data_IF_517263318925
#
_entry.id   IF_517263318925
#
_cell.length_a   1.000
_cell.length_b   1.000
_cell.length_c   1.000
_cell.angle_alpha   90.00
_cell.angle_beta   90.00
_cell.angle_gamma   90.00
#
_symmetry.space_group_name_H-M   'P 1'
#
loop_
_entity.id
_entity.type
_entity.pdbx_description
1 polymer ?
#
# COMPACT_ATOMS: atom_id res chain seq x y z
N UNK A 1 -5.84 4.75 29.26
CA UNK A 1 -4.89 4.66 28.53
C UNK A 1 -4.21 6.35 27.74
N UNK A 2 -3.07 5.95 28.21
CA UNK A 2 -2.33 7.41 27.30
C UNK A 2 -2.23 7.48 25.60
N UNK A 3 -3.19 8.32 25.30
CA UNK A 3 -3.08 8.74 23.70
C UNK A 3 -1.64 8.72 23.46
N UNK A 4 -1.15 7.56 22.78
CA UNK A 4 0.40 7.39 22.57
C UNK A 4 0.56 7.82 21.56
N UNK A 5 1.35 8.96 21.71
CA UNK A 5 1.53 9.62 20.38
C UNK A 5 1.96 9.30 18.89
N UNK A 6 1.36 9.42 18.08
CA UNK A 6 1.45 9.24 16.54
C UNK A 6 3.86 9.60 16.10
N UNK A 7 4.26 8.37 15.57
CA UNK A 7 5.20 9.27 15.07
C UNK A 7 5.12 10.13 14.16
N UNK A 8 5.60 11.30 14.08
CA UNK A 8 5.96 12.26 13.13
C UNK A 8 6.65 11.68 11.34
N UNK A 9 5.69 12.39 10.53
CA UNK A 9 6.54 11.63 9.01
C UNK A 9 8.35 12.24 9.35
N UNK A 10 9.09 12.03 8.91
CA UNK A 10 10.85 12.66 9.10
C UNK A 10 11.02 13.59 7.82
N UNK A 11 10.11 13.91 6.63
CA UNK A 11 10.60 14.70 5.57
C UNK A 11 9.28 15.60 5.66
N UNK A 12 8.79 16.54 5.81
CA UNK A 12 7.94 17.54 6.00
C UNK A 12 8.39 18.60 4.70
N UNK A 13 7.73 18.94 3.91
CA UNK A 13 7.95 20.07 2.59
C UNK A 13 6.74 20.44 2.35
N UNK A 14 6.80 22.15 2.36
CA UNK A 14 5.87 22.77 1.78
C UNK A 14 5.24 22.44 0.37
N UNK A 15 6.21 21.37 -0.44
CA UNK A 15 5.52 21.35 -1.46
C UNK A 15 4.23 20.16 -1.35
N UNK A 16 4.51 19.55 -0.66
CA UNK A 16 3.08 18.54 -0.10
C UNK A 16 1.94 19.09 0.56
N UNK A 17 1.61 20.42 0.79
CA UNK A 17 0.72 20.85 1.32
C UNK A 17 -0.13 21.53 0.02
N UNK A 18 -1.03 20.81 -0.49
CA UNK A 18 -2.10 20.89 -1.40
C UNK A 18 -3.15 22.02 -0.93
N UNK A 19 -2.97 23.49 -0.82
CA UNK A 19 -3.88 23.71 -0.20
C UNK A 19 -4.84 24.35 -1.15
N UNK A 20 -6.32 24.73 -0.47
CA UNK A 20 -7.45 25.69 -1.50
C UNK A 20 -7.75 24.44 -2.48
N UNK A 21 -7.59 24.58 -4.06
CA UNK A 21 -7.93 24.07 -5.74
C UNK A 21 -6.51 23.22 -5.64
N UNK A 22 -5.74 23.57 -5.39
CA UNK A 22 -4.05 22.85 -5.64
C UNK A 22 -4.38 21.28 -5.43
N UNK A 23 -5.13 20.71 -4.72
CA UNK A 23 -5.19 19.18 -4.50
C UNK A 23 -6.15 18.80 -5.64
N UNK A 24 -7.26 19.20 -5.66
CA UNK A 24 -8.22 19.44 -6.95
C UNK A 24 -7.01 19.37 -7.97
N UNK A 25 -6.65 19.98 -8.43
CA UNK A 25 -5.61 20.31 -10.15
C UNK A 25 -4.52 18.96 -9.94
N UNK A 26 -3.89 18.48 -8.92
CA UNK A 26 -3.45 16.98 -8.67
C UNK A 26 -3.79 16.01 -8.43
N UNK A 27 -4.84 15.24 -8.33
CA UNK A 27 -5.96 14.64 -7.76
C UNK A 27 -5.20 13.21 -8.41
N UNK A 28 -5.51 13.32 -10.04
CA UNK A 28 -5.38 13.10 -10.98
C UNK A 28 -3.88 12.07 -10.85
N UNK A 29 -2.28 12.91 -11.19
CA UNK A 29 -1.93 12.15 -10.41
C UNK A 29 -1.27 11.94 -8.71
N UNK A 30 -1.71 11.81 -7.85
CA UNK A 30 -1.60 11.77 -6.25
C UNK A 30 -2.39 10.33 -6.01
N UNK A 31 -3.57 10.20 -7.19
CA UNK A 31 -4.13 9.09 -7.18
C UNK A 31 -4.08 8.16 -8.21
N UNK A 32 -2.84 8.15 -9.00
CA UNK A 32 -2.84 7.40 -10.12
C UNK A 32 -2.64 6.16 -9.70
N UNK A 33 -2.42 5.69 -8.46
CA UNK A 33 -1.98 4.51 -7.97
C UNK A 33 -3.05 3.62 -7.53
N UNK A 34 -3.96 4.37 -6.68
CA UNK A 34 -5.33 3.87 -6.21
C UNK A 34 -6.81 4.12 -7.00
N UNK A 35 -6.69 5.06 -7.64
CA UNK A 35 -8.11 5.51 -8.48
C UNK A 35 -9.09 5.63 -7.99
N UNK A 36 -8.11 6.48 -6.60
CA UNK A 36 -9.81 7.30 -5.83
C UNK A 36 -10.14 8.32 -6.65
N UNK A 37 -11.56 8.00 -6.23
CA UNK A 37 -12.56 9.25 -6.89
C UNK A 37 -12.13 10.63 -6.09
N UNK A 38 -12.47 11.79 -6.96
CA UNK A 38 -12.14 13.36 -6.01
C UNK A 38 -13.59 13.14 -5.60
N UNK A 39 -13.67 13.12 -4.24
CA UNK A 39 -14.19 13.31 -2.87
C UNK A 39 -15.30 14.88 -3.05
N UNK A 40 -16.91 14.63 -2.83
CA UNK A 40 -17.74 15.87 -3.20
C UNK A 40 -17.24 16.73 -1.52
N UNK A 41 -17.02 15.52 -0.52
CA UNK A 41 -17.22 16.02 1.54
C UNK A 41 -15.81 17.19 0.94
N UNK A 42 -16.17 18.11 1.84
CA UNK A 42 -14.80 18.90 2.33
C UNK A 42 -13.97 18.22 3.71
N UNK A 43 -14.87 17.52 4.50
CA UNK A 43 -13.76 16.93 5.51
C UNK A 43 -13.33 15.78 4.95
N UNK A 44 -13.74 14.52 3.61
CA UNK A 44 -12.54 14.02 3.62
C UNK A 44 -11.75 14.66 2.31
N UNK A 45 -11.71 15.37 1.70
CA UNK A 45 -10.91 16.50 1.27
C UNK A 45 -9.93 17.13 2.38
N UNK A 46 -10.33 17.81 3.51
CA UNK A 46 -9.33 17.82 4.29
C UNK A 46 -8.37 16.78 4.94
N UNK A 47 -8.77 15.58 4.88
CA UNK A 47 -8.24 14.45 5.70
C UNK A 47 -6.86 13.91 4.10
N UNK A 48 -7.35 13.94 2.78
CA UNK A 48 -6.52 13.84 1.93
C UNK A 48 -5.31 15.08 1.68
N UNK A 49 -5.83 16.09 2.12
CA UNK A 49 -4.70 16.98 2.38
C UNK A 49 -3.59 16.64 3.58
N UNK A 50 -4.10 16.68 4.78
CA UNK A 50 -3.60 16.15 5.24
C UNK A 50 -2.59 14.43 5.37
N UNK A 51 -2.90 14.00 4.33
CA UNK A 51 -2.74 12.18 4.55
C UNK A 51 -1.34 12.68 2.89
N UNK A 52 -1.42 13.83 1.91
CA UNK A 52 -0.57 14.00 1.25
C UNK A 52 0.65 14.80 1.81
N UNK A 53 0.36 15.51 2.82
CA UNK A 53 1.54 16.18 3.53
C UNK A 53 2.18 15.74 4.84
N UNK A 54 1.96 14.45 5.04
CA UNK A 54 2.49 13.24 5.99
C UNK A 54 2.12 13.80 7.09
N UNK A 55 0.36 14.41 7.49
CA UNK A 55 0.45 14.56 8.59
C UNK A 55 -0.80 13.18 9.24
N UNK A 56 0.12 12.19 8.83
CA UNK A 56 -0.71 10.61 9.08
C UNK A 56 -1.86 10.55 9.94
N UNK A 57 -1.58 10.90 11.56
CA UNK A 57 -2.22 10.72 12.60
C UNK A 57 -3.72 11.92 12.23
N UNK A 58 -3.88 13.08 11.23
CA UNK A 58 -4.79 14.17 11.72
C UNK A 58 -5.45 13.52 10.23
N UNK A 59 -4.83 13.00 9.20
CA UNK A 59 -5.28 11.98 8.28
C UNK A 59 -6.84 10.93 8.86
N UNK A 60 -6.49 10.57 9.44
CA UNK A 60 -6.75 9.34 10.57
C UNK A 60 -8.07 10.20 11.15
N UNK A 61 -7.90 11.13 12.08
CA UNK A 61 -8.80 11.56 12.72
C UNK A 61 -9.62 12.61 11.47
N UNK A 62 -9.71 13.40 11.24
CA UNK A 62 -10.34 13.90 9.98
C UNK A 62 -11.24 13.36 8.82
N UNK A 63 -10.62 11.83 8.45
CA UNK A 63 -11.14 10.68 7.81
C UNK A 63 -12.14 10.35 8.33
N UNK A 64 -12.12 10.01 9.71
CA UNK A 64 -13.27 9.52 10.25
C UNK A 64 -14.15 9.76 10.57
N UNK A 65 -13.90 11.60 11.22
CA UNK A 65 -14.77 12.50 11.54
C UNK A 65 -15.75 12.81 10.13
N UNK A 66 -15.11 12.59 9.11
CA UNK A 66 -15.60 12.69 7.92
C UNK A 66 -16.95 11.87 7.74
N UNK A 67 -17.22 10.89 8.03
CA UNK A 67 -17.81 9.97 8.35
C UNK A 67 -18.79 9.27 6.79
N UNK A 68 -17.57 9.18 5.82
CA UNK A 68 -18.19 9.07 4.60
C UNK A 68 -16.86 7.99 4.08
N UNK A 69 -17.29 7.09 2.62
CA UNK A 69 -15.95 6.27 2.30
C UNK A 69 -14.86 7.19 1.86
N UNK A 70 -14.84 8.20 1.55
CA UNK A 70 -13.27 8.60 0.85
C UNK A 70 -12.59 8.92 2.07
N UNK A 71 -13.35 10.08 2.66
CA UNK A 71 -13.16 10.00 4.26
C UNK A 71 -12.28 8.54 5.00
N UNK A 72 -12.99 7.93 5.41
CA UNK A 72 -12.45 6.79 5.66
C UNK A 72 -11.41 5.97 4.89
N UNK A 73 -11.43 5.76 3.26
CA UNK A 73 -10.13 5.37 2.55
C UNK A 73 -8.72 6.22 2.90
N UNK A 74 -8.84 7.85 2.90
CA UNK A 74 -7.79 8.59 3.53
C UNK A 74 -7.34 8.39 4.91
N UNK A 75 -8.37 7.58 5.64
CA UNK A 75 -7.75 6.91 7.09
C UNK A 75 -6.76 5.94 7.21
N UNK A 76 -7.91 5.09 6.46
CA UNK A 76 -6.80 4.05 5.95
C UNK A 76 -5.47 3.88 5.50
N UNK A 77 -5.27 4.91 4.17
CA UNK A 77 -4.29 5.22 3.57
C UNK A 77 -2.96 5.39 4.95
N UNK A 78 -3.58 6.18 5.23
CA UNK A 78 -2.83 7.02 6.56
C UNK A 78 -1.93 6.24 7.39
N UNK A 79 -3.30 6.09 8.27
CA UNK A 79 -2.93 4.86 9.36
C UNK A 79 -1.64 3.26 8.60
N UNK A 80 -1.96 3.18 6.98
CA UNK A 80 -1.20 1.88 6.42
C UNK A 80 0.12 2.38 5.74
N UNK A 81 0.31 3.70 5.41
CA UNK A 81 1.51 4.40 5.17
C UNK A 81 2.32 4.49 6.45
N UNK A 82 1.69 5.19 7.63
CA UNK A 82 2.66 5.37 8.83
C UNK A 82 2.93 3.93 9.42
N UNK A 83 1.91 2.61 9.07
CA UNK A 83 2.03 1.71 9.83
C UNK A 83 3.40 1.05 9.39
N UNK A 84 4.13 1.18 8.05
CA UNK A 84 4.20 0.31 6.73
C UNK A 84 5.31 1.24 7.33
N UNK A 85 6.44 2.23 7.13
CA UNK A 85 6.89 2.85 6.71
C UNK A 85 7.58 3.92 8.31
N UNK A 86 6.50 4.35 9.15
CA UNK A 86 7.06 5.50 10.34
C UNK A 86 7.21 4.67 11.54
N UNK A 87 5.94 4.17 11.90
CA UNK A 87 6.31 3.11 13.61
C UNK A 87 7.16 2.26 13.59
N UNK A 88 8.09 2.43 15.02
CA UNK A 88 9.10 0.75 14.42
C UNK A 88 8.32 0.46 15.68
N UNK A 89 7.42 0.26 16.82
CA UNK A 89 7.00 -0.12 17.81
C UNK A 89 6.22 -1.70 16.78
N UNK A 90 6.46 -2.71 16.87
CA UNK A 90 5.76 -4.27 16.46
C UNK A 90 4.47 -4.39 16.67
N UNK A 91 4.17 -4.26 17.79
CA UNK A 91 2.78 -4.37 18.71
C UNK A 91 2.13 -3.15 18.25
N UNK A 92 2.05 -1.77 17.88
CA UNK A 92 1.65 -1.28 17.33
C UNK A 92 1.35 -0.84 16.14
N UNK A 93 2.29 -1.37 15.12
CA UNK A 93 1.89 -1.83 14.07
C UNK A 93 1.37 -2.59 13.60
N UNK A 94 1.02 -4.07 14.24
CA UNK A 94 0.16 -4.67 14.07
C UNK A 94 -1.44 -4.42 14.45
N UNK A 95 -1.27 -3.38 15.68
CA UNK A 95 -2.94 -3.10 15.73
C UNK A 95 -3.08 -1.88 14.68
N UNK A 96 -2.14 -1.50 14.61
CA UNK A 96 -2.96 -0.34 13.30
C UNK A 96 -3.12 -1.26 11.72
N UNK A 97 -2.71 -2.48 11.89
CA UNK A 97 -3.26 -2.82 10.42
C UNK A 97 -4.29 -3.99 10.51
N UNK A 98 -4.49 -4.76 11.87
CA UNK A 98 -5.98 -4.80 12.61
C UNK A 98 -7.09 -4.13 12.47
N UNK A 99 -6.54 -2.48 12.80
CA UNK A 99 -7.56 -1.82 13.06
C UNK A 99 -8.12 -0.87 11.28
N UNK A 100 -7.34 -1.03 10.36
CA UNK A 100 -7.29 -1.10 9.05
C UNK A 100 -8.87 -2.03 8.52
N UNK A 101 -8.09 -3.46 8.74
CA UNK A 101 -8.17 -4.31 8.31
C UNK A 101 -10.62 -4.33 8.89
N UNK A 102 -10.32 -3.79 10.35
CA UNK A 102 -11.77 -4.22 10.52
C UNK A 102 -13.11 -2.64 9.92
N UNK A 103 -12.02 -1.66 9.49
CA UNK A 103 -12.87 -0.82 8.73
C UNK A 103 -13.03 -0.90 7.69
N UNK A 104 -11.68 -1.85 7.02
CA UNK A 104 -12.66 -2.06 5.11
C UNK A 104 -13.66 -3.37 5.22
N UNK A 105 -13.49 -4.07 6.56
CA UNK A 105 -14.90 -5.22 6.63
C UNK A 105 -15.90 -4.29 6.43
N UNK A 106 -16.18 -3.21 7.73
CA UNK A 106 -17.42 -2.03 7.09
C UNK A 106 -17.41 -1.82 6.34
N UNK A 107 -16.56 -0.94 5.21
CA UNK A 107 -17.34 -0.26 4.43
C UNK A 107 -17.28 -1.57 3.12
N UNK A 108 -16.72 -2.75 2.77
CA UNK A 108 -17.06 -3.42 2.27
C UNK A 108 -18.30 -4.28 2.41
N UNK A 109 -18.98 -3.97 3.59
CA UNK A 109 -20.67 -4.13 3.63
C UNK A 109 -21.04 -3.68 3.41
N UNK A 110 -21.15 -1.85 3.50
CA UNK A 110 -21.86 -1.03 3.21
C UNK A 110 -21.68 -0.57 1.95
N UNK A 111 -20.48 -0.81 1.17
CA UNK A 111 -20.08 0.29 -0.38
C UNK A 111 -19.10 -1.16 -0.73
N UNK A 112 -19.77 -2.55 -1.64
CA UNK A 112 -19.11 -3.73 -1.88
C UNK A 112 -18.53 -3.39 -3.02
N UNK A 113 -18.75 -1.87 -3.78
CA UNK A 113 -18.04 -1.73 -5.09
C UNK A 113 -16.95 -0.83 -4.73
N UNK A 114 -16.64 -0.41 -3.60
CA UNK A 114 -15.76 0.61 -3.19
C UNK A 114 -14.19 -0.47 -3.15
N UNK A 115 -13.53 -0.32 -4.24
CA UNK A 115 -12.14 -1.02 -4.74
C UNK A 115 -11.10 -0.78 -3.68
N UNK A 116 -11.23 0.46 -3.45
CA UNK A 116 -10.33 1.11 -2.37
C UNK A 116 -10.07 0.02 -0.79
N UNK A 117 -11.45 -0.17 -0.29
CA UNK A 117 -11.61 -0.86 0.48
C UNK A 117 -11.11 -2.42 0.75
N UNK A 118 -11.48 -2.70 -0.44
CA UNK A 118 -11.06 -4.35 -0.85
C UNK A 118 -8.95 -3.97 -0.86
N UNK A 119 -8.63 -3.29 -1.48
CA UNK A 119 -7.33 -3.14 -1.37
C UNK A 119 -6.76 -2.86 -0.04
N UNK A 120 -7.32 -1.76 0.49
CA UNK A 120 -6.48 -1.88 1.90
C UNK A 120 -7.01 -2.89 2.63
N UNK A 121 -8.03 -3.61 2.13
CA UNK A 121 -7.56 -4.69 3.32
C UNK A 121 -6.74 -5.67 2.64
N UNK A 122 -6.34 -5.84 2.06
CA UNK A 122 -6.21 -7.27 1.38
C UNK A 122 -4.05 -6.78 1.97
N UNK A 123 -3.87 -5.44 1.54
CA UNK A 123 -2.84 -4.84 2.10
C UNK A 123 -2.29 -4.96 3.53
N UNK A 124 -3.72 -4.39 4.86
CA UNK A 124 -3.36 -4.44 5.92
C UNK A 124 -3.11 -6.02 6.84
N UNK A 125 -3.86 -6.78 6.06
CA UNK A 125 -4.28 -8.46 6.24
C UNK A 125 -2.25 -9.18 5.70
N UNK A 126 -1.98 -8.50 4.84
CA UNK A 126 -0.86 -9.05 4.14
C UNK A 126 0.53 -8.48 5.39
N UNK A 127 0.41 -7.07 5.40
CA UNK A 127 1.32 -6.77 6.20
C UNK A 127 1.24 -7.09 7.86
N UNK A 128 -0.13 -7.66 8.74
CA UNK A 128 -0.55 -8.41 9.67
C UNK A 128 0.23 -9.39 9.31
N UNK A 129 0.20 -10.32 8.53
CA UNK A 129 1.03 -11.63 8.37
C UNK A 129 2.25 -11.53 8.53
N UNK A 130 2.95 -10.62 7.64
CA UNK A 130 4.43 -10.54 7.70
C UNK A 130 4.74 -10.62 9.60
N UNK A 131 4.26 -9.97 10.35
CA UNK A 131 4.52 -9.61 11.99
C UNK A 131 4.01 -10.55 12.93
N UNK A 132 3.25 -11.70 12.48
CA UNK A 132 2.95 -12.75 13.14
C UNK A 132 3.72 -14.09 12.61
N UNK A 133 3.48 -15.58 13.25
CA UNK A 133 4.18 -16.36 13.12
C UNK A 133 3.48 -17.38 12.16
N UNK A 134 3.95 -17.86 10.95
CA UNK A 134 3.66 -18.59 9.60
C UNK A 134 2.17 -19.37 10.39
N UNK A 135 2.31 -20.38 11.54
CA UNK A 135 1.35 -21.16 11.69
C UNK A 135 0.03 -20.56 12.27
N UNK A 136 0.21 -19.43 13.00
CA UNK A 136 -0.87 -18.59 13.28
C UNK A 136 -1.47 -17.91 12.05
N UNK A 137 -0.60 -17.16 10.76
CA UNK A 137 -1.32 -16.78 9.87
C UNK A 137 -2.00 -17.86 8.81
N UNK A 138 -1.37 -18.99 8.80
CA UNK A 138 -1.94 -20.47 8.47
C UNK A 138 -3.32 -20.80 9.44
N UNK A 139 -3.32 -20.86 10.45
CA UNK A 139 -4.44 -20.82 11.37
C UNK A 139 -5.83 -20.11 10.65
N UNK A 140 -5.41 -18.51 10.53
CA UNK A 140 -6.27 -17.23 10.29
C UNK A 140 -6.88 -17.48 9.23
N UNK A 141 -5.94 -17.94 7.97
CA UNK A 141 -6.63 -18.07 6.88
C UNK A 141 -5.59 -17.24 6.05
N UNK A 142 -4.85 -16.20 6.38
CA UNK A 142 -4.62 -14.94 5.92
C UNK A 142 -4.24 -15.39 4.23
N UNK A 143 -3.80 -15.96 3.92
CA UNK A 143 -2.85 -16.03 2.72
C UNK A 143 -4.39 -15.87 1.76
N UNK A 144 -5.05 -16.78 1.73
CA UNK A 144 -6.65 -16.89 0.69
C UNK A 144 -7.00 -15.32 1.15
N UNK A 145 -7.39 -14.76 2.60
CA UNK A 145 -8.02 -13.69 2.55
C UNK A 145 -7.25 -12.19 1.58
N UNK A 146 -5.79 -12.08 1.69
CA UNK A 146 -5.23 -11.34 0.83
C UNK A 146 -5.21 -11.34 -0.02
N UNK A 147 -5.39 -12.91 -0.78
CA UNK A 147 -5.56 -12.66 -2.57
C UNK A 147 -6.78 -12.62 -3.12
N UNK A 148 -7.59 -12.70 -2.24
CA UNK A 148 -9.31 -12.71 -2.37
C UNK A 148 -9.37 -11.07 -2.70
N UNK A 149 -9.05 -10.43 -1.20
CA UNK A 149 -9.71 -8.93 -1.50
C UNK A 149 -8.49 -8.52 -1.99
N UNK A 150 -7.52 -8.67 -2.53
CA UNK A 150 -7.04 -7.43 -3.38
C UNK A 150 -7.19 -8.56 -5.23
N UNK A 151 -7.78 -9.31 -5.51
CA UNK A 151 -8.31 -9.87 -6.49
C UNK A 151 -10.09 -9.06 -6.61
N UNK A 152 -10.11 -9.06 -5.76
CA UNK A 152 -11.88 -7.93 -5.98
C UNK A 152 -11.39 -6.32 -6.03
N UNK A 153 -10.10 -6.38 -5.26
CA UNK A 153 -9.92 -4.79 -5.99
C UNK A 153 -10.01 -4.81 -7.33
N UNK A 154 -8.78 -5.34 -8.05
CA UNK A 154 -8.47 -5.11 -9.44
C UNK A 154 -9.72 -5.51 -10.38
N UNK A 155 -10.71 -6.44 -9.63
CA UNK A 155 -12.19 -6.66 -10.56
C UNK A 155 -12.96 -5.28 -10.76
N UNK A 156 -13.18 -4.79 -9.41
CA UNK A 156 -13.75 -3.72 -9.69
C UNK A 156 -13.04 -2.40 -10.28
N UNK A 157 -11.49 -2.31 -9.93
CA UNK A 157 -11.13 -1.27 -10.87
C UNK A 157 -9.47 -1.38 -11.30
N UNK A 158 -9.51 -2.40 -12.62
CA UNK A 158 -8.69 -2.72 -13.42
C UNK A 158 -7.36 -2.34 -13.68
N UNK A 159 -7.32 -0.54 -13.24
CA UNK A 159 -6.58 0.73 -13.24
C UNK A 159 -6.03 1.20 -12.48
N UNK A 160 -6.33 -0.14 -11.22
CA UNK A 160 -5.69 0.05 -9.81
C UNK A 160 -3.97 -0.45 -9.29
N UNK A 161 -3.41 0.58 -9.84
CA UNK A 161 -1.75 0.23 -10.32
C UNK A 161 -1.73 -0.45 -8.40
N UNK A 162 -1.79 0.01 -7.04
CA UNK A 162 -1.48 -0.13 -6.19
C UNK A 162 -1.59 -1.53 -5.55
N UNK A 163 -2.91 -2.11 -6.09
CA UNK A 163 -3.70 -3.63 -6.34
C UNK A 163 -2.87 -4.72 -7.15
N UNK A 164 -2.49 -4.09 -7.88
CA UNK A 164 -1.57 -5.10 -8.99
C UNK A 164 0.23 -4.95 -8.12
N UNK A 165 0.80 -4.13 -7.84
CA UNK A 165 1.43 -4.59 -6.66
C UNK A 165 1.22 -5.29 -5.13
N UNK A 166 0.50 -4.88 -4.66
CA UNK A 166 0.53 -6.03 -4.00
C UNK A 166 -0.22 -7.72 -4.36
N UNK A 167 -0.82 -7.84 -5.24
CA UNK A 167 -1.10 -8.95 -6.58
C UNK A 167 0.65 -9.61 -6.28
N UNK A 168 0.97 -8.71 -7.12
CA UNK A 168 2.38 -9.00 -8.01
C UNK A 168 3.60 -9.63 -6.35
N UNK A 169 3.52 -9.29 -5.48
CA UNK A 169 4.12 -9.24 -4.01
C UNK A 169 3.42 -10.26 -3.37
N UNK A 170 2.17 -10.90 -3.46
CA UNK A 170 1.44 -11.93 -3.10
C UNK A 170 2.21 -12.80 -3.40
N UNK A 171 1.85 -13.19 -4.99
CA UNK A 171 2.62 -14.18 -5.34
C UNK A 171 3.99 -14.47 -5.34
N UNK A 172 5.01 -13.97 -4.69
CA UNK A 172 5.99 -13.69 -5.11
C UNK A 172 6.75 -13.96 -3.71
N UNK A 173 5.62 -13.46 -2.74
CA UNK A 173 5.83 -13.82 -1.31
C UNK A 173 5.18 -15.50 -1.23
N UNK A 174 4.34 -15.69 -1.51
CA UNK A 174 3.90 -17.22 -1.48
C UNK A 174 4.78 -18.37 -1.99
N UNK A 175 5.21 -17.80 -2.81
CA UNK A 175 6.73 -18.65 -3.33
C UNK A 175 7.84 -18.46 -2.70
N UNK A 176 8.44 -17.35 -2.22
CA UNK A 176 9.54 -17.24 -1.35
C UNK A 176 9.34 -18.05 0.09
N UNK A 177 7.85 -18.18 0.37
CA UNK A 177 8.06 -18.66 1.62
C UNK A 177 7.57 -20.74 1.65
N UNK A 178 7.10 -20.84 0.50
CA UNK A 178 6.57 -22.03 1.21
C UNK A 178 6.91 -23.08 -0.52
N UNK A 179 7.74 -22.39 -1.29
CA UNK A 179 7.93 -22.71 -2.59
C UNK A 179 7.28 -22.75 -3.67
N UNK A 180 7.62 -22.77 -4.92
CA UNK A 180 6.40 -22.78 -6.17
C UNK A 180 5.39 -23.88 -6.33
N UNK A 181 5.93 -25.02 -5.79
CA UNK A 181 5.47 -26.57 -6.21
C UNK A 181 4.17 -26.03 -5.09
N UNK A 182 4.73 -26.14 -3.91
CA UNK A 182 3.37 -25.98 -2.86
C UNK A 182 2.58 -24.48 -2.98
N UNK A 183 3.02 -23.75 -3.25
CA UNK A 183 2.39 -22.08 -3.35
C UNK A 183 1.60 -22.33 -4.70
N UNK A 184 1.94 -22.55 -5.99
CA UNK A 184 1.21 -23.15 -7.12
C UNK A 184 0.18 -23.90 -6.57
N UNK A 185 -0.10 -24.93 -5.74
CA UNK A 185 -1.13 -26.25 -5.72
C UNK A 185 -1.72 -25.82 -4.84
N UNK A 186 -1.40 -25.06 -3.48
CA UNK A 186 -2.63 -24.67 -2.79
C UNK A 186 -3.25 -23.28 -2.76
N UNK A 187 -2.05 -22.31 -3.52
CA UNK A 187 -2.79 -20.93 -3.33
C UNK A 187 -3.19 -20.70 -4.64
N UNK A 188 -2.23 -21.14 -5.75
CA UNK A 188 -2.83 -20.49 -7.03
C UNK A 188 -1.16 -19.61 -7.32
N UNK A 189 0.11 -19.35 -6.10
CA UNK A 189 0.95 -18.47 -6.35
C UNK A 189 1.37 -18.86 -8.14
N UNK A 190 2.12 -18.08 -8.99
CA UNK A 190 2.82 -18.42 -9.92
C UNK A 190 3.89 -16.88 -10.09
N UNK A 191 5.08 -17.47 -10.35
CA UNK A 191 6.02 -16.42 -11.37
C UNK A 191 5.58 -15.17 -12.11
N UNK A 192 5.15 -15.75 -13.11
CA UNK A 192 4.91 -15.05 -14.35
C UNK A 192 3.47 -13.97 -14.37
N UNK A 193 2.46 -14.78 -12.70
CA UNK A 193 1.63 -14.02 -12.83
C UNK A 193 2.17 -12.75 -12.07
N UNK A 194 3.19 -12.73 -11.02
CA UNK A 194 3.26 -11.86 -10.30
C UNK A 194 4.20 -10.91 -11.12
N UNK A 195 5.07 -11.38 -11.98
CA UNK A 195 5.78 -10.17 -13.18
C UNK A 195 4.69 -9.78 -13.70
N UNK A 196 3.77 -10.06 -14.36
CA UNK A 196 2.57 -9.81 -15.33
C UNK A 196 2.09 -8.40 -14.32
N UNK A 197 1.79 -8.85 -13.04
CA UNK A 197 0.72 -7.47 -12.03
C UNK A 197 2.15 -6.58 -12.22
N UNK A 198 3.55 -6.86 -11.74
CA UNK A 198 4.44 -5.65 -11.02
C UNK A 198 4.54 -4.90 -12.78
N UNK A 199 4.37 -5.67 -13.57
CA UNK A 199 4.74 -4.70 -15.36
C UNK A 199 3.21 -3.82 -15.50
N UNK A 200 1.94 -4.66 -15.07
CA UNK A 200 0.53 -3.54 -15.43
C UNK A 200 0.97 -2.41 -14.38
N UNK A 201 1.39 -2.75 -13.08
CA UNK A 201 1.28 -1.54 -12.43
C UNK A 201 2.29 -0.33 -12.85
N UNK A 202 3.48 -0.85 -13.18
CA UNK A 202 4.50 0.54 -13.76
C UNK A 202 3.81 0.77 -15.37
N UNK A 203 2.73 0.19 -16.21
CA UNK A 203 2.22 0.77 -17.42
C UNK A 203 1.23 1.67 -16.86
N UNK A 204 0.37 1.59 -15.91
CA UNK A 204 -0.47 2.32 -14.93
C UNK A 204 0.49 3.60 -14.29
N UNK A 205 0.94 3.40 -13.60
CA UNK A 205 2.16 4.27 -12.97
C UNK A 205 3.31 4.15 -13.16
N UNK A 206 4.15 4.75 -14.66
CA UNK A 206 5.47 4.67 -14.95
C UNK A 206 6.63 5.12 -13.53
N UNK A 207 6.09 6.31 -12.93
CA UNK A 207 6.86 6.72 -11.93
C UNK A 207 7.00 6.46 -10.72
N UNK A 208 6.19 5.33 -10.40
CA UNK A 208 5.80 5.07 -9.20
C UNK A 208 7.00 4.29 -8.42
N UNK A 209 7.77 5.03 -7.42
CA UNK A 209 9.07 4.59 -6.97
C UNK A 209 8.04 3.01 -6.11
N UNK A 210 7.58 2.95 -5.53
CA UNK A 210 6.78 1.75 -4.77
C UNK A 210 6.41 0.70 -5.82
N UNK A 211 6.30 0.63 -6.86
CA UNK A 211 6.10 -0.21 -8.01
C UNK A 211 7.40 -0.77 -8.52
N UNK A 212 8.23 0.04 -8.55
CA UNK A 212 9.84 -0.46 -9.12
C UNK A 212 10.66 -0.93 -7.73
N UNK A 213 10.21 -0.51 -6.87
CA UNK A 213 10.72 -1.18 -5.46
C UNK A 213 10.18 -2.98 -5.32
N UNK A 214 8.79 -2.84 -4.98
CA UNK A 214 8.36 -4.16 -5.05
C UNK A 214 8.35 -4.84 -6.01
N UNK A 215 8.85 -4.45 -6.94
CA UNK A 215 8.87 -5.66 -8.34
C UNK A 215 10.19 -5.77 -7.93
N UNK A 216 11.41 -4.91 -7.72
CA UNK A 216 12.86 -5.88 -7.55
C UNK A 216 12.61 -6.62 -6.48
N UNK A 217 11.87 -6.25 -5.16
CA UNK A 217 11.97 -7.12 -4.08
C UNK A 217 11.11 -8.28 -4.44
N UNK A 218 9.88 -8.44 -5.37
CA UNK A 218 9.69 -9.91 -5.82
C UNK A 218 10.79 -10.64 -6.88
N UNK A 219 10.95 -9.85 -7.76
CA UNK A 219 12.42 -10.22 -8.45
C UNK A 219 13.33 -11.37 -7.47
N UNK A 220 13.69 -10.78 -6.84
CA UNK A 220 14.73 -11.23 -5.96
C UNK A 220 13.90 -12.69 -5.04
N UNK A 221 13.00 -12.24 -4.39
CA UNK A 221 12.35 -13.63 -3.68
C UNK A 221 11.73 -14.71 -4.39
N UNK A 222 11.64 -14.34 -5.79
CA UNK A 222 11.21 -15.19 -6.74
C UNK A 222 12.22 -16.00 -7.93
N UNK A 223 13.10 -15.47 -7.94
CA UNK A 223 14.48 -15.94 -8.93
C UNK A 223 15.78 -15.50 -8.07
N UNK A 224 15.78 -14.68 -6.69
CA UNK A 224 17.43 -14.58 -6.02
C UNK A 224 18.26 -14.01 -7.27
N UNK A 225 19.65 -14.42 -7.01
CA UNK A 225 21.00 -14.15 -7.75
C UNK A 225 20.81 -13.80 -9.35
N UNK A 226 19.71 -14.76 -9.53
CA UNK A 226 19.44 -14.89 -11.65
C UNK A 226 18.62 -13.53 -11.57
N UNK A 227 18.27 -12.60 -11.13
CA UNK A 227 17.26 -11.51 -11.66
C UNK A 227 17.83 -9.77 -10.69
N UNK A 228 19.45 -10.39 -10.20
CA UNK A 228 19.51 -9.36 -9.35
C UNK A 228 20.02 -8.19 -9.85
N UNK A 229 20.30 -8.17 -11.08
CA UNK A 229 21.00 -6.85 -11.99
C UNK A 229 19.35 -5.89 -12.39
N UNK A 230 18.85 -6.54 -12.37
CA UNK A 230 16.96 -5.96 -13.37
C UNK A 230 16.49 -5.44 -11.59
N UNK A 231 16.93 -6.08 -10.08
CA UNK A 231 16.34 -5.32 -9.11
C UNK A 231 17.43 -4.29 -8.75
N UNK A 232 18.41 -4.13 -8.52
CA UNK A 232 19.23 -2.79 -8.87
C UNK A 232 19.03 -1.49 -10.00
N UNK A 233 18.65 -2.01 -11.45
CA UNK A 233 18.25 -1.06 -11.90
C UNK A 233 16.70 -0.76 -11.59
N UNK A 234 16.12 -1.37 -11.08
CA UNK A 234 14.58 -0.81 -10.22
C UNK A 234 14.47 0.01 -9.37
N UNK A 235 15.60 -0.38 -8.40
CA UNK A 235 15.73 0.39 -7.03
C UNK A 235 16.46 1.50 -7.18
N UNK A 236 17.61 1.84 -8.35
CA UNK A 236 18.16 2.71 -8.93
C UNK A 236 17.10 4.21 -9.35
N UNK A 237 16.26 3.42 -10.40
CA UNK A 237 15.29 4.06 -10.68
C UNK A 237 14.69 5.10 -10.16
N UNK A 238 13.88 4.16 -8.74
CA UNK A 238 12.81 4.20 -7.53
C UNK A 238 13.77 6.13 -6.91
N UNK A 239 14.95 5.46 -7.01
CA UNK A 239 15.63 6.64 -5.67
C UNK A 239 15.47 7.77 -6.33
N UNK A 240 15.77 7.98 -7.20
CA UNK A 240 15.92 9.05 -8.72
C UNK A 240 14.35 9.53 -8.70
N UNK A 241 13.50 8.86 -8.51
CA UNK A 241 11.73 9.61 -8.78
C UNK A 241 11.90 10.86 -7.96
N UNK A 242 11.38 12.03 -8.63
CA UNK A 242 10.73 13.11 -7.63
C UNK A 242 9.29 12.71 -6.78
N UNK A 243 9.41 12.64 -5.82
CA UNK A 243 8.02 12.35 -4.94
C UNK A 243 6.76 13.44 -4.56
N UNK A 244 5.89 13.24 -5.09
CA UNK A 244 4.41 14.11 -5.30
C UNK A 244 4.16 14.05 -3.78
N UNK A 245 4.35 13.48 -2.74
CA UNK A 245 3.54 13.50 -1.73
C UNK A 245 4.30 12.99 -0.63
N UNK A 246 4.09 13.34 0.71
CA UNK A 246 4.87 12.31 1.97
C UNK A 246 4.52 10.58 1.20
N UNK A 247 4.06 10.33 0.89
CA UNK A 247 3.86 8.37 0.94
C UNK A 247 5.26 8.26 -0.40
N UNK A 248 5.31 9.08 -1.26
CA UNK A 248 6.17 8.93 -2.66
C UNK A 248 7.80 8.77 -1.92
N UNK A 249 7.52 10.21 -1.06
CA UNK A 249 9.10 10.80 -0.24
C UNK A 249 9.46 9.59 0.55
N UNK A 250 8.71 8.81 0.99
CA UNK A 250 9.44 7.36 2.14
C UNK A 250 9.41 7.00 1.16
N UNK A 251 9.00 6.23 0.24
CA UNK A 251 9.55 5.07 -0.89
C UNK A 251 10.37 5.45 -1.97
N UNK A 252 10.64 6.92 -2.05
CA UNK A 252 12.07 7.46 -2.56
C UNK A 252 13.50 6.97 -1.39
N UNK A 253 13.13 7.24 -0.24
CA UNK A 253 14.24 7.41 0.89
C UNK A 253 14.43 5.91 0.91
N UNK A 254 13.56 5.15 0.72
CA UNK A 254 13.55 3.91 1.39
C UNK A 254 14.40 2.77 -0.09
N UNK A 255 13.83 3.14 -1.09
CA UNK A 255 14.98 2.93 -2.42
C UNK A 255 16.46 3.31 -1.98
N UNK A 256 16.95 4.46 -2.16
CA UNK A 256 18.12 4.78 -1.97
C UNK A 256 18.92 4.48 -0.42
N UNK A 257 18.33 3.63 0.46
CA UNK A 257 18.98 3.04 1.29
C UNK A 257 19.06 1.39 0.56
N UNK A 258 18.31 1.11 -0.03
CA UNK A 258 18.95 -0.13 -1.00
C UNK A 258 19.50 -0.05 -2.04
N UNK A 259 20.00 1.11 -2.43
CA UNK A 259 21.00 1.49 -3.24
C UNK A 259 22.14 1.85 -2.37
N UNK A 260 22.18 2.47 -1.62
CA UNK A 260 23.45 2.98 -0.94
C UNK A 260 24.08 1.73 0.41
N UNK A 261 23.64 0.72 0.53
CA UNK A 261 23.88 0.12 1.46
C UNK A 261 24.71 -1.59 0.81
#
# INVERSE_FOLDING_TARGET
>A
MSKTAWKAFPYPDPAYVYAGTALKKQWARLHQGDAEPWPSDTGAQAAWRAYHAGEFAKAVELGLKAGNASGTNAANKAAMIHGASVEDDEARKLALFQEIARRCEALQASEPDNANAWYYHGYALGRYSQGISVAKALAEGLGGKVRDSLQKAVELEPRHADAHIALGTWHAEIINKVGAMVGGLTYGAKKDAAEKHFKTALQLNPDSPIAMTEYANGLAMMFGKSRIKEAEQLYARAAQCTPADAMERLDVEAARAEVGG
#
